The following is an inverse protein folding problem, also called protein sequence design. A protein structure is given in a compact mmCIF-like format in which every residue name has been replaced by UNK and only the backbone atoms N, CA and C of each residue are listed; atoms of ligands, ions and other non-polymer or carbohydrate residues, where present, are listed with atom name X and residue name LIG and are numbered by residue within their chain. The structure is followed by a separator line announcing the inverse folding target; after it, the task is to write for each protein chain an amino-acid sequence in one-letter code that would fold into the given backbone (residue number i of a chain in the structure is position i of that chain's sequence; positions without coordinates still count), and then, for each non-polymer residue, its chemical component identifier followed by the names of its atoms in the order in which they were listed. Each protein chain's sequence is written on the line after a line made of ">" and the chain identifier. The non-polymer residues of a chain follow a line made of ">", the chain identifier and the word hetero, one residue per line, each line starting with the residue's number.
data_IF_922862175872
#
_entry.id   IF_922862175872
#
_cell.length_a   1.000
_cell.length_b   1.000
_cell.length_c   1.000
_cell.angle_alpha   90.00
_cell.angle_beta   90.00
_cell.angle_gamma   90.00
#
_symmetry.space_group_name_H-M   'P 1'
#
loop_
_entity.id
_entity.type
_entity.pdbx_description
1 polymer ?
#
# COMPACT_ATOMS: atom_id res chain seq x y z
N UNK A 1 -5.38 -6.53 7.75
CA UNK A 1 -4.30 -6.40 9.07
C UNK A 1 -3.24 -5.00 9.02
N UNK A 2 -3.04 -4.43 7.89
CA UNK A 2 -2.22 -3.19 7.37
C UNK A 2 -3.52 -2.23 8.11
N UNK A 3 -4.76 -1.92 7.02
CA UNK A 3 -5.64 -1.39 7.71
C UNK A 3 -6.26 -1.03 8.83
N UNK A 4 -6.11 -1.70 9.98
CA UNK A 4 -6.47 -1.73 11.30
C UNK A 4 -4.82 -1.10 11.88
N UNK A 5 -3.65 -1.21 11.58
CA UNK A 5 -2.69 -0.42 12.18
C UNK A 5 -2.31 1.02 11.16
N UNK A 6 -2.58 0.85 10.29
CA UNK A 6 -1.96 2.18 9.50
C UNK A 6 -3.34 2.95 9.23
N UNK A 7 -4.35 2.34 9.34
CA UNK A 7 -5.72 3.19 9.03
C UNK A 7 -5.99 3.01 7.61
N UNK A 8 -6.59 3.84 6.97
CA UNK A 8 -7.06 3.82 5.33
C UNK A 8 -5.53 3.89 4.70
N UNK A 9 -5.57 3.03 3.46
CA UNK A 9 -4.50 2.37 2.81
C UNK A 9 -4.81 3.98 1.27
N UNK A 10 -4.57 5.05 2.20
CA UNK A 10 -4.77 6.28 0.93
C UNK A 10 -3.64 6.68 0.35
N UNK A 11 -2.96 6.56 -1.19
CA UNK A 11 -1.74 6.83 -1.46
C UNK A 11 -1.35 8.38 -1.42
N UNK A 12 -2.65 9.23 -1.42
CA UNK A 12 -2.52 10.81 -1.48
C UNK A 12 -3.67 11.18 -0.40
N UNK A 13 -3.49 12.71 0.24
CA UNK A 13 -4.64 13.05 1.31
C UNK A 13 -5.87 13.38 0.61
N UNK A 14 -5.85 13.71 -0.88
CA UNK A 14 -6.87 14.14 -1.49
C UNK A 14 -8.01 12.82 -1.74
N UNK A 15 -7.36 11.55 -1.94
CA UNK A 15 -7.69 10.29 -1.63
C UNK A 15 -8.26 9.87 -0.46
N UNK A 16 -7.96 10.40 0.95
CA UNK A 16 -9.23 10.36 2.51
C UNK A 16 -10.08 10.29 2.11
N UNK A 17 -10.75 9.15 2.76
CA UNK A 17 -12.56 9.62 3.29
C UNK A 17 -12.58 11.05 4.24
N UNK A 18 -11.61 11.66 5.05
CA UNK A 18 -11.71 12.51 5.64
C UNK A 18 -11.24 13.92 4.94
N UNK A 19 -10.73 13.97 3.93
CA UNK A 19 -10.45 15.00 2.72
C UNK A 19 -11.22 15.82 2.62
N UNK A 20 -11.59 16.79 2.81
CA UNK A 20 -12.39 18.02 2.51
C UNK A 20 -12.35 18.26 1.07
N UNK A 21 -12.92 18.41 -0.14
CA UNK A 21 -12.84 19.01 -1.18
C UNK A 21 -12.01 20.48 -1.51
N UNK A 22 -12.16 21.02 -0.35
CA UNK A 22 -11.77 22.81 -0.62
C UNK A 22 -10.04 22.67 0.13
N UNK A 23 -9.91 21.24 0.24
CA UNK A 23 -8.35 21.60 0.82
C UNK A 23 -7.23 21.41 -0.55
N UNK A 24 -8.08 21.18 -1.74
CA UNK A 24 -6.97 20.83 -2.59
C UNK A 24 -8.42 21.41 -4.55
N UNK A 25 -7.29 22.89 -4.20
CA UNK A 25 -7.76 23.59 -5.51
C UNK A 25 -7.95 22.74 -6.58
N UNK A 26 -7.30 21.44 -7.13
CA UNK A 26 -7.06 21.09 -7.86
C UNK A 26 -8.00 19.50 -8.17
N UNK A 27 -8.71 19.27 -7.31
CA UNK A 27 -9.60 17.78 -6.66
C UNK A 27 -10.26 17.39 -7.96
N UNK A 28 -11.18 18.00 -8.59
CA UNK A 28 -11.64 17.60 -9.75
C UNK A 28 -10.79 17.49 -10.69
N UNK A 29 -9.85 18.47 -11.09
CA UNK A 29 -9.34 18.18 -12.58
C UNK A 29 -7.97 18.19 -12.81
N UNK A 30 -7.72 16.92 -11.41
CA UNK A 30 -6.42 16.54 -11.42
C UNK A 30 -6.54 15.25 -12.03
N UNK A 31 -6.14 14.88 -13.12
CA UNK A 31 -5.68 13.82 -14.06
C UNK A 31 -5.21 12.92 -13.57
N UNK A 32 -3.98 13.22 -12.57
CA UNK A 32 -2.96 12.13 -11.90
C UNK A 32 -3.89 11.54 -10.59
N UNK A 33 -5.31 12.14 -9.70
CA UNK A 33 -5.93 11.69 -9.13
C UNK A 33 -6.53 10.31 -9.37
N UNK A 34 -7.11 9.89 -10.55
CA UNK A 34 -7.91 9.15 -11.38
C UNK A 34 -6.32 8.29 -11.53
N UNK A 35 -5.04 7.98 -11.72
CA UNK A 35 -4.34 7.26 -12.15
C UNK A 35 -3.85 6.30 -10.18
N UNK A 36 -3.81 7.59 -9.42
CA UNK A 36 -3.30 7.17 -8.01
C UNK A 36 -4.46 6.51 -7.24
N UNK A 37 -5.66 6.72 -7.90
CA UNK A 37 -7.24 5.76 -6.95
C UNK A 37 -7.02 4.32 -7.61
N UNK A 38 -6.94 4.75 -8.92
CA UNK A 38 -6.71 3.42 -9.37
C UNK A 38 -5.53 2.34 -8.82
N UNK A 39 -4.29 3.17 -8.98
CA UNK A 39 -3.19 2.56 -7.93
C UNK A 39 -3.39 1.74 -6.34
N UNK A 40 -4.09 2.50 -5.77
CA UNK A 40 -4.55 2.77 -4.67
C UNK A 40 -5.10 0.99 -4.27
N UNK A 41 -6.55 1.12 -5.17
CA UNK A 41 -7.56 -0.63 -5.60
C UNK A 41 -6.79 -1.38 -5.49
N UNK A 42 -5.50 -1.38 -6.67
CA UNK A 42 -5.17 -2.36 -6.79
C UNK A 42 -4.02 -2.74 -5.75
N UNK A 43 -3.43 -2.25 -4.93
CA UNK A 43 -2.42 -2.09 -4.08
C UNK A 43 -3.15 -2.81 -2.90
N UNK A 44 -4.70 -2.50 -2.85
CA UNK A 44 -5.64 -2.86 -1.64
C UNK A 44 -5.99 -4.26 -1.81
N UNK A 45 -6.29 -4.71 -3.29
CA UNK A 45 -6.74 -6.02 -3.60
C UNK A 45 -5.58 -6.74 -3.33
N UNK A 46 -3.91 -6.48 -3.96
CA UNK A 46 -2.98 -7.73 -3.50
C UNK A 46 -2.62 -7.56 -2.32
N UNK A 47 -2.99 -6.56 -1.19
CA UNK A 47 -3.27 -6.91 0.22
C UNK A 47 -3.79 -8.09 0.98
N UNK A 48 -5.16 -7.79 0.54
CA UNK A 48 -6.61 -8.61 0.30
C UNK A 48 -6.21 -9.89 0.48
N UNK A 49 -5.20 -10.27 -0.54
CA UNK A 49 -4.98 -11.60 -1.22
C UNK A 49 -3.89 -12.19 0.11
N UNK A 50 -2.68 -11.25 0.42
CA UNK A 50 -2.00 -12.16 1.26
C UNK A 50 -2.14 -12.37 2.77
N UNK A 51 -2.37 -13.80 3.15
CA UNK A 51 -2.97 -14.15 4.33
C UNK A 51 -1.93 -14.27 5.58
N UNK A 52 -1.69 -14.06 6.35
CA UNK A 52 -1.34 -14.48 7.26
C UNK A 52 -0.36 -16.26 8.10
N UNK A 53 -1.35 -17.05 7.04
CA UNK A 53 -0.75 -18.06 6.82
C UNK A 53 0.46 -18.32 5.98
N UNK A 54 0.05 -17.74 4.70
CA UNK A 54 0.99 -18.15 3.53
C UNK A 54 2.39 -17.08 4.22
N UNK A 55 1.81 -15.77 4.65
CA UNK A 55 3.35 -14.96 5.57
C UNK A 55 4.17 -15.76 6.48
N UNK A 56 2.96 -16.99 6.75
CA UNK A 56 4.15 -17.96 8.17
C UNK A 56 4.65 -19.23 7.48
N UNK A 57 4.13 -19.42 6.37
CA UNK A 57 4.98 -20.59 5.51
C UNK A 57 5.72 -20.27 4.54
N UNK A 58 5.62 -18.82 4.13
CA UNK A 58 6.88 -18.83 2.64
C UNK A 58 7.34 -18.12 3.77
N UNK A 59 8.78 -18.09 3.54
CA UNK A 59 9.82 -17.35 3.83
C UNK A 59 10.18 -16.40 2.21
N UNK A 60 9.20 -15.61 2.39
CA UNK A 60 9.10 -14.39 1.26
C UNK A 60 10.42 -14.06 1.14
N UNK A 61 10.57 -14.71 -0.08
CA UNK A 61 11.72 -14.55 -0.84
C UNK A 61 12.48 -13.00 -1.58
N UNK A 62 11.87 -12.57 -0.28
CA UNK A 62 12.54 -10.75 -0.12
C UNK A 62 13.75 -11.26 -0.31
N UNK A 63 14.70 -11.35 -1.24
CA UNK A 63 15.88 -11.71 -1.21
C UNK A 63 16.97 -10.41 -1.17
N UNK A 64 16.55 -9.69 -0.02
CA UNK A 64 17.19 -9.03 0.66
C UNK A 64 18.52 -9.51 1.08
N UNK A 65 19.66 -9.44 0.17
CA UNK A 65 20.93 -10.35 0.17
C UNK A 65 21.34 -10.40 1.81
N UNK A 66 21.06 -11.07 2.45
CA UNK A 66 21.39 -11.60 3.66
C UNK A 66 23.01 -12.37 3.25
N UNK A 67 24.18 -11.11 3.84
CA UNK A 67 25.56 -11.65 3.53
C UNK A 67 25.66 -13.34 4.49
N UNK A 68 25.92 -14.60 3.59
CA UNK A 68 26.29 -15.48 4.28
C UNK A 68 27.16 -15.35 5.09
N UNK A 69 27.14 -15.70 6.29
CA UNK A 69 28.14 -15.55 7.35
C UNK A 69 28.94 -16.54 7.13
N UNK A 70 30.20 -16.46 6.32
CA UNK A 70 31.50 -17.63 5.99
C UNK A 70 31.38 -18.14 7.26
N UNK A 71 31.40 -19.37 7.37
CA UNK A 71 32.37 -20.51 8.16
C UNK A 71 33.70 -21.04 7.96
N UNK A 72 34.47 -20.26 8.63
CA UNK A 72 36.29 -20.77 8.31
C UNK A 72 35.86 -22.15 9.71
#
# INVERSE_FOLDING_TARGET
>A
IVRAVEGPIALLECLEPSFAPDECDNMFDCVARAVWKRLGKELEGMLDEITLKELSEDRLDICLCRPTRGRG
#
